data_IF_022859789947
#
_entry.id   IF_022859789947
#
_cell.length_a   1.000
_cell.length_b   1.000
_cell.length_c   1.000
_cell.angle_alpha   90.00
_cell.angle_beta   90.00
_cell.angle_gamma   90.00
#
_symmetry.space_group_name_H-M   'P 1'
#
loop_
_entity.id
_entity.type
_entity.pdbx_description
1 polymer ?
#
# COMPACT_ATOMS: atom_id res chain seq x y z
N UNK A 1 -3.30 60.40 -36.10
CA UNK A 1 -3.31 59.43 -36.57
C UNK A 1 -2.96 58.28 -34.96
N UNK A 2 -4.60 58.53 -34.07
CA UNK A 2 -6.18 58.11 -34.10
C UNK A 2 -6.54 56.88 -34.80
N UNK A 3 -7.56 56.26 -34.08
CA UNK A 3 -8.58 56.92 -33.11
C UNK A 3 -9.42 55.94 -32.29
N UNK A 4 -9.67 56.26 -30.90
CA UNK A 4 -10.55 55.21 -30.21
C UNK A 4 -12.26 55.97 -30.32
N UNK A 5 -13.17 54.82 -30.42
CA UNK A 5 -13.21 54.58 -28.81
C UNK A 5 -14.46 53.44 -28.41
N UNK A 6 -14.71 53.27 -26.99
CA UNK A 6 -16.15 53.41 -26.40
C UNK A 6 -16.78 51.94 -26.55
N UNK A 7 -17.54 51.55 -26.18
CA UNK A 7 -18.58 51.04 -24.61
C UNK A 7 -18.43 50.37 -23.59
N UNK A 8 -18.78 50.01 -22.92
CA UNK A 8 -19.87 51.34 -21.46
C UNK A 8 -21.39 51.17 -21.58
N UNK A 9 -22.19 49.92 -21.08
CA UNK A 9 -23.40 50.41 -20.15
C UNK A 9 -23.41 49.54 -18.92
N UNK A 10 -23.62 49.76 -17.90
CA UNK A 10 -24.36 50.48 -17.21
C UNK A 10 -25.30 49.96 -16.26
N UNK A 11 -25.14 49.76 -15.10
CA UNK A 11 -26.60 48.86 -13.89
C UNK A 11 -27.96 50.05 -13.64
N UNK A 12 -28.80 49.73 -13.58
CA UNK A 12 -28.90 49.90 -12.09
C UNK A 12 -30.58 48.89 -11.35
N UNK A 13 -30.57 49.43 -10.23
CA UNK A 13 -31.94 49.30 -9.10
C UNK A 13 -33.33 48.56 -9.50
N UNK A 14 -33.84 48.08 -8.56
CA UNK A 14 -34.97 48.03 -8.29
C UNK A 14 -34.97 47.72 -6.30
N UNK A 15 -36.02 48.41 -5.21
CA UNK A 15 -36.04 47.54 -4.28
C UNK A 15 -37.55 47.62 -4.05
N UNK A 16 -38.33 46.33 -3.22
CA UNK A 16 -39.27 46.36 -2.76
C UNK A 16 -39.78 44.78 -2.65
N UNK A 17 -40.38 44.84 -1.61
CA UNK A 17 -41.78 44.85 -0.78
C UNK A 17 -41.73 44.43 0.31
N UNK A 18 -41.98 44.88 1.75
CA UNK A 18 -42.27 44.19 2.83
C UNK A 18 -44.13 43.72 2.47
N UNK A 19 -44.42 42.58 3.15
CA UNK A 19 -45.81 42.71 3.45
C UNK A 19 -45.55 41.80 4.88
N UNK A 20 -46.64 42.48 5.95
CA UNK A 20 -47.21 42.26 7.13
C UNK A 20 -47.88 41.11 7.45
N UNK A 21 -47.76 40.40 8.24
CA UNK A 21 -48.56 39.05 8.48
C UNK A 21 -48.68 38.57 9.87
N UNK A 22 -48.76 39.67 11.13
CA UNK A 22 -49.64 39.43 12.24
C UNK A 22 -50.31 38.00 12.25
N UNK A 23 -49.55 37.74 13.69
CA UNK A 23 -50.24 36.68 14.31
C UNK A 23 -50.13 36.12 16.09
N UNK A 24 -50.50 36.74 17.23
CA UNK A 24 -50.02 36.76 18.41
C UNK A 24 -50.52 35.90 19.01
N UNK A 25 -50.06 35.78 21.05
CA UNK A 25 -50.85 34.96 21.76
C UNK A 25 -50.58 33.52 21.99
N UNK A 26 -49.93 32.17 22.23
CA UNK A 26 -49.46 32.43 23.90
C UNK A 26 -50.51 32.09 24.41
N UNK A 27 -49.74 30.73 25.30
CA UNK A 27 -50.08 30.57 26.70
C UNK A 27 -49.99 29.03 27.67
N UNK A 28 -49.17 29.18 28.35
CA UNK A 28 -49.03 27.68 29.58
C UNK A 28 -49.08 26.06 29.32
N UNK A 29 -48.04 25.24 29.92
CA UNK A 29 -48.90 24.42 30.58
C UNK A 29 -48.93 24.22 32.05
N UNK A 30 -48.89 23.32 32.94
CA UNK A 30 -48.43 22.05 32.60
C UNK A 30 -49.75 20.84 33.62
N UNK A 31 -49.16 19.49 33.50
CA UNK A 31 -49.40 18.40 34.44
C UNK A 31 -50.92 18.32 35.37
N UNK A 32 -51.24 16.85 35.07
CA UNK A 32 -51.81 16.38 36.73
C UNK A 32 -52.12 14.65 36.43
N UNK A 33 -51.59 14.29 36.71
CA UNK A 33 -52.66 13.20 37.94
C UNK A 33 -53.29 12.28 37.11
N UNK A 34 -53.15 10.50 36.63
CA UNK A 34 -53.81 9.33 37.40
C UNK A 34 -55.08 9.11 37.77
N UNK A 35 -55.22 7.36 37.02
CA UNK A 35 -56.15 6.84 37.53
C UNK A 35 -56.44 5.81 37.58
N UNK A 36 -56.93 4.66 38.46
CA UNK A 36 -56.65 3.44 38.59
C UNK A 36 -57.99 2.24 38.38
N UNK A 37 -58.13 1.56 37.12
CA UNK A 37 -58.75 0.42 37.13
C UNK A 37 -58.22 -1.36 37.18
N UNK A 38 -58.77 -2.02 37.38
CA UNK A 38 -58.98 -3.38 37.98
C UNK A 38 -58.68 -4.55 36.84
N UNK A 39 -57.72 -5.80 36.70
CA UNK A 39 -57.98 -6.89 36.30
C UNK A 39 -58.89 -7.23 35.18
N UNK A 40 -57.80 -8.30 34.46
CA UNK A 40 -58.12 -9.31 33.63
C UNK A 40 -57.43 -10.88 33.19
N UNK A 41 -57.97 -11.62 34.07
CA UNK A 41 -56.90 -13.27 34.65
C UNK A 41 -57.46 -13.98 33.52
N UNK A 42 -56.48 -13.88 32.43
CA UNK A 42 -56.20 -14.89 31.19
C UNK A 42 -55.68 -16.00 31.88
N UNK A 43 -56.41 -17.77 32.15
CA UNK A 43 -55.90 -18.74 32.50
C UNK A 43 -55.99 -19.28 31.04
N UNK A 44 -54.40 -19.75 31.00
CA UNK A 44 -54.04 -20.18 29.20
C UNK A 44 -53.78 -21.74 30.05
N UNK A 45 -54.76 -22.74 29.56
CA UNK A 45 -54.16 -24.09 29.63
C UNK A 45 -53.10 -24.44 28.36
N UNK A 46 -52.25 -25.11 28.88
CA UNK A 46 -51.25 -26.06 27.96
C UNK A 46 -51.51 -27.11 27.52
N UNK A 47 -52.06 -26.90 26.45
CA UNK A 47 -51.91 -28.49 25.63
C UNK A 47 -50.87 -29.33 25.83
N UNK A 48 -50.25 -30.25 26.24
CA UNK A 48 -49.25 -30.97 26.23
C UNK A 48 -48.35 -31.73 24.66
N UNK A 49 -49.13 -31.32 23.26
CA UNK A 49 -48.84 -31.98 22.15
C UNK A 49 -48.03 -30.81 21.66
N UNK A 50 -47.79 -29.39 22.16
CA UNK A 50 -47.36 -28.45 21.31
C UNK A 50 -45.42 -28.44 21.17
N UNK A 51 -45.56 -29.05 22.77
CA UNK A 51 -43.79 -29.44 23.15
C UNK A 51 -43.08 -30.14 22.52
N UNK A 52 -44.13 -31.53 21.52
CA UNK A 52 -43.80 -32.51 21.16
C UNK A 52 -43.15 -31.77 19.41
N UNK A 53 -43.81 -30.92 18.62
CA UNK A 53 -43.03 -30.64 17.56
C UNK A 53 -42.26 -29.46 18.26
N UNK A 54 -42.21 -28.30 18.82
CA UNK A 54 -41.18 -27.64 18.61
C UNK A 54 -39.57 -28.54 18.88
N UNK A 55 -39.67 -29.92 19.63
CA UNK A 55 -38.39 -30.61 19.98
C UNK A 55 -38.27 -31.49 18.60
N UNK A 56 -39.11 -31.92 17.92
CA UNK A 56 -38.53 -32.77 16.20
C UNK A 56 -38.12 -31.69 15.71
N UNK A 57 -38.17 -30.40 15.25
CA UNK A 57 -38.31 -28.98 14.71
C UNK A 57 -36.33 -28.86 15.05
N UNK A 58 -36.30 -29.07 16.39
CA UNK A 58 -34.61 -28.86 17.42
C UNK A 58 -34.16 -30.05 16.55
N UNK A 59 -33.85 -31.09 16.26
CA UNK A 59 -33.53 -32.34 16.46
C UNK A 59 -32.66 -32.77 14.59
N UNK A 60 -33.93 -32.07 13.56
CA UNK A 60 -33.78 -31.68 12.07
C UNK A 60 -32.30 -30.94 12.16
N UNK A 61 -31.69 -30.32 13.05
CA UNK A 61 -30.93 -29.39 13.27
C UNK A 61 -29.34 -30.03 13.06
N UNK A 62 -29.49 -31.43 13.59
CA UNK A 62 -27.68 -32.15 14.54
C UNK A 62 -27.45 -32.83 13.67
N UNK A 63 -27.10 -32.81 12.25
CA UNK A 63 -26.65 -34.12 11.39
C UNK A 63 -26.27 -33.26 9.96
N UNK A 64 -25.34 -32.42 10.34
CA UNK A 64 -24.35 -32.39 9.15
C UNK A 64 -23.03 -31.46 9.78
N UNK A 65 -22.69 -31.16 10.93
CA UNK A 65 -21.91 -30.45 11.38
C UNK A 65 -21.08 -31.37 12.76
N UNK A 66 -20.09 -32.04 11.99
CA UNK A 66 -19.07 -33.35 12.36
C UNK A 66 -18.24 -33.35 11.78
N UNK A 67 -17.03 -32.46 10.80
CA UNK A 67 -16.26 -32.68 9.69
C UNK A 67 -15.98 -31.06 9.47
N UNK A 68 -15.43 -30.36 10.44
CA UNK A 68 -14.64 -28.98 10.21
C UNK A 68 -13.81 -28.37 11.66
N UNK A 69 -13.96 -29.63 12.77
CA UNK A 69 -12.82 -28.94 14.44
C UNK A 69 -11.09 -29.25 13.47
N UNK A 70 -10.64 -29.43 12.14
CA UNK A 70 -9.34 -29.46 12.42
C UNK A 70 -9.42 -27.72 12.01
N UNK A 71 -9.47 -26.61 12.63
CA UNK A 71 -9.75 -25.30 12.70
C UNK A 71 -8.49 -24.68 11.34
N UNK A 72 -9.21 -24.57 10.01
CA UNK A 72 -8.16 -24.04 8.77
C UNK A 72 -7.23 -22.85 9.84
N UNK A 73 -6.31 -22.64 9.56
CA UNK A 73 -5.21 -21.88 9.36
C UNK A 73 -5.93 -20.68 9.22
N UNK A 74 -6.22 -19.43 9.81
CA UNK A 74 -6.24 -18.00 9.91
C UNK A 74 -5.90 -17.08 8.93
N UNK A 75 -4.52 -18.01 9.09
CA UNK A 75 -3.46 -17.25 8.02
C UNK A 75 -3.68 -17.12 6.29
N UNK A 76 -4.40 -18.04 6.16
CA UNK A 76 -4.35 -19.01 4.63
C UNK A 76 -5.78 -18.39 4.12
N UNK A 77 -5.44 -17.73 2.87
CA UNK A 77 -6.47 -17.36 2.34
C UNK A 77 -7.72 -17.84 1.43
N UNK A 78 -9.05 -17.95 2.19
CA UNK A 78 -9.81 -18.85 1.51
C UNK A 78 -9.84 -19.08 -0.36
N UNK A 79 -10.14 -17.72 -1.02
CA UNK A 79 -10.09 -18.25 -3.10
C UNK A 79 -9.80 -19.00 -3.39
N UNK A 80 -9.46 -19.42 -4.36
CA UNK A 80 -8.36 -20.33 -5.35
C UNK A 80 -7.46 -19.62 -5.76
N UNK A 81 -8.08 -18.27 -6.18
CA UNK A 81 -7.31 -17.26 -7.35
C UNK A 81 -5.62 -16.72 -6.39
N UNK A 82 -6.53 -16.71 -5.09
CA UNK A 82 -5.63 -15.75 -4.07
C UNK A 82 -4.34 -16.81 -3.51
N UNK A 83 -4.99 -18.01 -3.55
CA UNK A 83 -4.15 -19.51 -3.16
C UNK A 83 -3.04 -19.22 -4.51
N UNK A 84 -3.16 -19.36 -5.64
CA UNK A 84 -2.71 -19.38 -6.94
C UNK A 84 -1.73 -18.10 -6.71
N UNK A 85 -2.45 -16.95 -6.76
CA UNK A 85 -1.26 -16.01 -6.69
C UNK A 85 -0.18 -15.92 -5.44
N UNK A 86 -0.32 -16.72 -4.84
CA UNK A 86 0.68 -16.99 -3.57
C UNK A 86 1.53 -17.63 -4.27
N UNK A 87 1.45 -18.81 -4.56
CA UNK A 87 2.09 -20.19 -4.98
C UNK A 87 2.83 -19.21 -6.08
N UNK A 88 2.11 -18.16 -6.95
CA UNK A 88 3.06 -18.16 -8.07
C UNK A 88 4.29 -16.72 -7.78
N UNK A 89 3.79 -16.08 -7.00
CA UNK A 89 5.07 -14.99 -6.12
C UNK A 89 6.24 -16.40 -5.63
N UNK A 90 5.97 -16.78 -5.20
CA UNK A 90 6.76 -17.76 -4.21
C UNK A 90 7.54 -18.80 -5.29
N UNK A 91 7.05 -19.10 -6.23
CA UNK A 91 7.47 -19.38 -7.42
C UNK A 91 8.81 -18.69 -8.29
N UNK A 92 8.01 -17.46 -8.54
CA UNK A 92 8.88 -16.74 -9.84
C UNK A 92 10.04 -16.75 -8.13
N UNK A 93 9.47 -15.93 -7.12
CA UNK A 93 10.90 -15.90 -6.23
C UNK A 93 12.14 -17.02 -6.39
N UNK A 94 12.15 -17.98 -5.93
CA UNK A 94 12.74 -19.26 -6.02
C UNK A 94 13.27 -19.45 -7.30
N UNK A 95 12.75 -19.20 -8.52
CA UNK A 95 13.63 -19.28 -9.29
C UNK A 95 14.07 -17.85 -10.35
N UNK A 96 13.93 -17.44 -9.76
CA UNK A 96 14.67 -16.19 -9.92
C UNK A 96 16.04 -15.85 -8.82
N UNK A 97 15.84 -16.23 -7.35
CA UNK A 97 16.99 -16.58 -6.59
C UNK A 97 17.84 -17.55 -6.99
N UNK A 98 17.46 -19.06 -8.04
CA UNK A 98 18.43 -19.62 -8.07
C UNK A 98 18.79 -19.20 -9.12
N UNK A 99 18.29 -18.48 -10.41
CA UNK A 99 19.28 -18.09 -11.61
C UNK A 99 20.06 -16.86 -11.24
N UNK A 100 19.69 -16.11 -10.05
CA UNK A 100 20.63 -15.04 -9.94
C UNK A 100 22.01 -15.75 -9.09
N UNK A 101 21.71 -16.45 -8.03
CA UNK A 101 22.72 -17.41 -7.74
C UNK A 101 23.32 -17.85 -8.92
N UNK A 102 23.35 -18.34 -9.95
CA UNK A 102 24.06 -18.68 -10.86
C UNK A 102 24.79 -17.46 -11.23
N UNK A 103 24.20 -16.63 -11.58
CA UNK A 103 24.76 -15.32 -12.06
C UNK A 103 25.97 -14.87 -11.22
N UNK A 104 25.77 -15.07 -10.01
CA UNK A 104 26.33 -14.16 -8.81
C UNK A 104 27.70 -15.37 -8.81
N UNK A 105 27.66 -16.65 -9.13
CA UNK A 105 28.92 -17.64 -8.82
C UNK A 105 29.64 -17.15 -10.19
N UNK A 106 28.72 -17.65 -11.97
CA UNK A 106 29.66 -17.36 -12.87
C UNK A 106 30.52 -15.72 -12.50
N UNK A 107 30.09 -14.53 -12.05
CA UNK A 107 30.52 -13.59 -12.40
C UNK A 107 31.65 -13.33 -11.16
N UNK A 108 31.40 -13.69 -10.15
CA UNK A 108 32.65 -13.83 -9.34
C UNK A 108 33.99 -14.68 -9.91
N UNK A 109 33.62 -15.80 -10.72
CA UNK A 109 34.73 -16.88 -10.81
C UNK A 109 35.18 -15.98 -11.70
N UNK A 110 35.46 -14.71 -12.35
CA UNK A 110 35.72 -14.72 -13.44
C UNK A 110 36.05 -12.94 -13.63
N UNK A 111 36.02 -11.89 -12.52
CA UNK A 111 36.35 -10.96 -12.28
C UNK A 111 36.66 -10.87 -10.99
N UNK A 112 38.13 -10.64 -10.48
CA UNK A 112 38.36 -10.25 -8.91
C UNK A 112 38.05 -8.84 -8.42
N UNK A 113 36.50 -9.52 -7.78
CA UNK A 113 35.91 -7.93 -7.55
C UNK A 113 37.03 -6.88 -5.78
N UNK A 114 37.98 -7.91 -5.55
CA UNK A 114 38.96 -6.80 -4.59
C UNK A 114 39.58 -5.74 -5.20
N UNK A 115 39.90 -5.92 -6.80
CA UNK A 115 39.94 -4.71 -7.19
C UNK A 115 39.34 -3.31 -6.85
N UNK A 116 40.06 -2.03 -6.99
CA UNK A 116 38.79 -0.77 -6.77
C UNK A 116 38.85 -0.55 -8.24
N UNK A 117 37.86 -1.37 -8.90
CA UNK A 117 37.01 -1.15 -10.45
C UNK A 117 35.73 -0.54 -9.89
N UNK A 118 35.07 0.11 -10.74
CA UNK A 118 33.51 0.17 -10.63
C UNK A 118 32.77 -1.30 -10.93
N UNK A 119 32.89 -2.15 -11.29
CA UNK A 119 32.56 -3.86 -11.04
C UNK A 119 32.58 -3.75 -9.59
N UNK A 120 33.04 -3.67 -8.46
CA UNK A 120 32.92 -3.95 -7.57
C UNK A 120 31.43 -3.17 -7.06
N UNK A 121 30.39 -2.37 -7.77
CA UNK A 121 29.16 -2.41 -7.52
C UNK A 121 28.33 -3.65 -7.96
N UNK A 122 28.55 -4.35 -8.50
CA UNK A 122 27.72 -5.11 -9.20
C UNK A 122 26.96 -6.10 -8.59
N UNK A 123 27.83 -6.94 -7.37
CA UNK A 123 27.41 -7.66 -6.88
C UNK A 123 26.21 -6.83 -5.83
N UNK A 124 26.51 -5.81 -5.76
CA UNK A 124 24.83 -4.77 -4.47
C UNK A 124 24.22 -5.46 -5.86
N UNK A 125 23.88 -4.80 -6.96
CA UNK A 125 22.60 -5.03 -7.77
C UNK A 125 22.16 -6.50 -7.90
N UNK A 126 23.02 -7.44 -8.01
CA UNK A 126 22.38 -8.89 -7.79
C UNK A 126 21.33 -8.66 -5.88
N UNK A 127 22.14 -8.50 -5.29
CA UNK A 127 21.80 -8.54 -3.38
C UNK A 127 20.65 -7.65 -3.39
N UNK A 128 20.45 -6.74 -4.37
CA UNK A 128 19.47 -5.88 -4.40
C UNK A 128 17.97 -6.60 -5.06
N UNK A 129 17.95 -7.02 -6.00
CA UNK A 129 17.19 -7.90 -7.22
C UNK A 129 16.82 -9.57 -6.21
N UNK A 130 17.68 -9.72 -5.61
CA UNK A 130 17.04 -11.03 -4.46
C UNK A 130 16.18 -10.04 -3.25
N UNK A 131 16.61 -9.11 -2.79
CA UNK A 131 15.79 -8.18 -1.84
C UNK A 131 14.15 -8.25 -2.37
N UNK A 132 14.16 -7.82 -3.74
CA UNK A 132 13.38 -7.39 -4.77
C UNK A 132 12.14 -8.58 -4.30
N UNK A 133 12.93 -9.63 -4.83
CA UNK A 133 12.04 -11.35 -4.35
C UNK A 133 11.27 -11.24 -3.15
N UNK A 134 11.97 -11.32 -2.53
CA UNK A 134 11.80 -11.07 -0.48
C UNK A 134 10.76 -10.24 -0.53
N UNK A 135 11.02 -9.14 -0.96
CA UNK A 135 9.74 -7.57 -0.88
C UNK A 135 8.84 -7.42 -1.68
N UNK A 136 8.73 -8.56 -2.69
CA UNK A 136 7.33 -8.62 -3.04
C UNK A 136 6.51 -10.06 -2.56
N UNK A 137 7.43 -10.82 -2.24
CA UNK A 137 6.65 -12.06 -1.19
C UNK A 137 5.80 -11.42 -0.50
N UNK A 138 6.16 -10.15 0.81
CA UNK A 138 5.79 -9.52 1.69
C UNK A 138 4.42 -8.41 0.90
N UNK A 139 4.95 -7.99 -0.11
CA UNK A 139 3.90 -6.67 -0.71
C UNK A 139 2.34 -7.98 -1.06
N UNK A 140 2.80 -9.13 -1.80
CA UNK A 140 1.63 -9.90 -2.25
C UNK A 140 0.98 -9.92 -0.94
N UNK A 141 2.02 -11.14 0.29
CA UNK A 141 1.12 -11.50 1.54
C UNK A 141 0.37 -10.62 2.02
N UNK A 142 0.58 -9.02 2.11
CA UNK A 142 -0.24 -8.25 2.86
C UNK A 142 -1.11 -7.62 1.73
N UNK A 143 -1.28 -7.71 0.94
CA UNK A 143 -2.52 -7.20 -0.50
C UNK A 143 -3.75 -8.37 -0.09
N UNK A 144 -2.94 -9.74 -0.18
CA UNK A 144 -4.20 -10.77 0.12
C UNK A 144 -5.10 -11.09 1.50
N UNK A 145 -3.86 -10.79 2.25
CA UNK A 145 -4.63 -10.72 4.12
C UNK A 145 -5.23 -9.81 3.79
N UNK A 146 -5.02 -8.31 3.34
CA UNK A 146 -5.95 -6.87 3.73
C UNK A 146 -7.24 -7.44 2.95
N UNK A 147 -7.42 -7.78 1.88
CA UNK A 147 -8.31 -7.97 0.58
C UNK A 147 -8.24 -6.80 0.28
N UNK A 148 -7.29 -6.42 -0.26
CA UNK A 148 -6.91 -4.85 -0.84
C UNK A 148 -6.84 -4.76 -1.77
N UNK A 149 -7.69 -4.04 -3.15
CA UNK A 149 -7.52 -4.37 -4.40
C UNK A 149 -5.97 -3.04 -4.97
N UNK A 150 -6.25 -2.43 -4.41
CA UNK A 150 -5.35 -1.23 -4.20
C UNK A 150 -3.80 -1.82 -3.99
N UNK A 151 -3.34 -2.29 -2.61
CA UNK A 151 -2.38 -3.31 -2.88
C UNK A 151 -2.04 -4.37 -3.79
N UNK A 152 -3.21 -4.56 -4.37
CA UNK A 152 -2.67 -6.14 -5.83
C UNK A 152 -2.31 -4.91 -6.60
N UNK A 153 -2.43 -4.00 -7.12
CA UNK A 153 -2.03 -3.01 -7.71
C UNK A 153 -0.40 -2.73 -7.76
N UNK A 154 -0.27 -2.14 -6.51
CA UNK A 154 0.94 -1.86 -6.11
C UNK A 154 1.88 -3.16 -6.17
N UNK A 155 1.19 -4.53 -5.71
CA UNK A 155 2.26 -6.08 -6.09
C UNK A 155 2.17 -5.70 -7.35
N UNK A 156 1.69 -5.86 -8.67
CA UNK A 156 1.43 -5.92 -10.03
C UNK A 156 2.71 -4.84 -10.45
N UNK A 157 2.53 -3.32 -9.68
CA UNK A 157 3.24 -2.35 -10.26
C UNK A 157 5.04 -2.69 -9.59
N UNK A 158 4.85 -3.22 -8.41
CA UNK A 158 6.39 -3.93 -8.28
C UNK A 158 6.92 -4.78 -8.87
N UNK A 159 6.46 -5.91 -9.70
CA UNK A 159 6.98 -6.86 -10.42
C UNK A 159 7.28 -6.27 -11.35
N UNK A 160 6.38 -4.92 -12.23
CA UNK A 160 6.60 -4.51 -13.54
C UNK A 160 7.94 -3.62 -12.99
N UNK A 161 8.40 -2.94 -12.26
CA UNK A 161 9.31 -2.35 -12.09
C UNK A 161 10.58 -3.79 -11.52
N UNK A 162 10.44 -4.83 -11.26
CA UNK A 162 11.37 -6.11 -11.31
C UNK A 162 12.30 -6.32 -12.89
N UNK A 163 10.81 -6.65 -13.80
CA UNK A 163 11.04 -6.90 -14.96
C UNK A 163 11.75 -5.67 -16.12
N UNK A 164 11.40 -4.07 -15.42
CA UNK A 164 12.53 -3.40 -15.95
C UNK A 164 13.85 -3.49 -15.73
N UNK A 165 13.86 -4.11 -14.17
CA UNK A 165 15.32 -4.17 -13.54
C UNK A 165 16.02 -4.81 -14.48
N UNK A 166 15.43 -6.37 -14.55
CA UNK A 166 16.14 -7.76 -15.73
C UNK A 166 16.37 -6.85 -16.60
N UNK A 167 16.02 -5.66 -17.09
CA UNK A 167 16.44 -5.50 -18.82
C UNK A 167 17.38 -4.97 -18.61
N UNK A 168 17.72 -3.45 -17.55
CA UNK A 168 19.10 -3.39 -17.33
C UNK A 168 20.23 -4.38 -16.76
N UNK A 169 19.96 -4.94 -16.18
CA UNK A 169 20.95 -6.06 -15.72
C UNK A 169 21.20 -6.77 -16.83
N UNK A 170 20.80 -7.50 -18.11
CA UNK A 170 21.11 -8.02 -19.01
C UNK A 170 21.76 -6.80 -19.94
N UNK A 171 21.59 -5.61 -20.49
CA UNK A 171 21.60 -4.66 -20.32
C UNK A 171 23.05 -4.12 -20.42
N UNK A 172 23.23 -4.37 -19.07
CA UNK A 172 24.99 -3.98 -18.10
C UNK A 172 25.71 -5.03 -18.08
N UNK A 173 25.15 -6.58 -17.64
CA UNK A 173 26.39 -7.26 -17.67
C UNK A 173 26.72 -7.77 -19.03
N UNK A 174 25.98 -7.90 -19.88
CA UNK A 174 27.00 -8.32 -20.95
C UNK A 174 27.34 -7.82 -22.10
N UNK A 175 27.55 -6.19 -21.38
CA UNK A 175 28.37 -5.56 -21.70
C UNK A 175 29.84 -5.28 -21.03
N UNK A 176 29.92 -6.16 -19.72
CA UNK A 176 31.30 -6.51 -18.89
C UNK A 176 31.78 -8.14 -19.06
N UNK A 177 30.75 -8.76 -19.35
CA UNK A 177 30.83 -9.91 -19.56
C UNK A 177 31.77 -9.94 -21.09
N UNK A 178 33.40 -10.30 -21.37
CA UNK A 178 33.73 -10.63 -22.03
C UNK A 178 32.92 -12.20 -22.45
N UNK A 179 33.18 -12.51 -23.97
CA UNK A 179 32.36 -13.66 -24.68
C UNK A 179 32.07 -14.85 -24.15
N UNK A 180 33.57 -15.26 -23.07
CA UNK A 180 33.64 -16.65 -22.79
C UNK A 180 33.01 -16.72 -21.68
N UNK A 181 32.60 -16.00 -20.51
CA UNK A 181 32.09 -15.91 -19.19
C UNK A 181 30.54 -17.09 -19.87
N UNK A 182 29.50 -17.23 -20.88
CA UNK A 182 28.47 -17.42 -20.54
C UNK A 182 27.22 -16.74 -20.01
N UNK A 183 27.67 -15.82 -19.48
CA UNK A 183 26.28 -14.65 -18.60
C UNK A 183 25.20 -14.56 -19.26
N UNK A 184 24.97 -14.96 -20.75
CA UNK A 184 24.18 -14.23 -21.30
C UNK A 184 22.81 -15.28 -20.89
N UNK A 185 23.37 -16.46 -21.10
CA UNK A 185 22.09 -17.39 -20.92
C UNK A 185 21.26 -17.59 -19.53
N UNK A 186 21.91 -17.69 -18.66
CA UNK A 186 21.01 -17.09 -17.26
C UNK A 186 20.18 -15.69 -17.13
N UNK A 187 21.16 -15.05 -18.00
CA UNK A 187 20.41 -13.06 -17.99
C UNK A 187 18.92 -13.69 -18.78
N UNK A 188 19.35 -13.93 -19.91
CA UNK A 188 18.02 -14.36 -20.82
C UNK A 188 16.95 -14.60 -20.38
N UNK A 189 17.25 -15.84 -19.65
CA UNK A 189 16.39 -16.88 -18.82
C UNK A 189 15.62 -16.03 -17.84
N UNK A 190 16.23 -15.61 -16.75
CA UNK A 190 15.85 -14.45 -15.72
C UNK A 190 14.99 -13.44 -16.21
N UNK A 191 15.10 -12.54 -17.32
CA UNK A 191 13.88 -11.75 -17.35
C UNK A 191 12.91 -12.48 -18.51
N UNK A 192 13.16 -13.80 -19.11
CA UNK A 192 12.23 -14.44 -19.31
C UNK A 192 11.02 -14.78 -18.64
N UNK A 193 11.78 -15.60 -17.44
CA UNK A 193 10.82 -15.92 -16.08
C UNK A 193 10.27 -14.69 -15.86
N UNK A 194 10.82 -13.41 -15.44
CA UNK A 194 9.80 -13.00 -14.74
C UNK A 194 8.53 -12.23 -16.05
N UNK A 195 9.33 -12.27 -17.14
CA UNK A 195 8.08 -11.60 -17.90
C UNK A 195 7.20 -12.38 -18.23
N UNK A 196 7.24 -13.94 -17.99
CA UNK A 196 5.59 -14.76 -18.07
C UNK A 196 5.66 -14.54 -16.50
N UNK A 197 5.84 -14.39 -15.76
CA UNK A 197 4.88 -13.84 -14.25
C UNK A 197 4.51 -12.84 -14.03
N UNK A 198 5.08 -11.71 -15.07
CA UNK A 198 4.59 -10.71 -15.08
C UNK A 198 2.35 -10.16 -15.59
N UNK A 199 2.86 -11.21 -17.03
CA UNK A 199 1.54 -11.94 -17.84
C UNK A 199 0.72 -12.44 -16.59
N UNK A 200 1.07 -13.28 -15.85
CA UNK A 200 0.32 -13.91 -15.38
C UNK A 200 -0.21 -13.37 -14.38
N UNK A 201 0.12 -12.54 -13.42
CA UNK A 201 0.07 -11.94 -12.19
C UNK A 201 -0.88 -10.31 -12.61
N UNK A 202 -0.71 -9.93 -13.87
CA UNK A 202 -1.96 -9.34 -14.44
C UNK A 202 -3.17 -9.74 -14.70
N UNK A 203 -2.98 -10.75 -15.10
CA UNK A 203 -4.34 -11.74 -15.46
C UNK A 203 -5.28 -12.07 -13.91
N UNK A 204 -4.44 -12.65 -12.77
CA UNK A 204 -4.55 -12.98 -11.53
C UNK A 204 -4.96 -11.48 -10.70
N UNK A 205 -4.81 -10.57 -10.95
CA UNK A 205 -4.32 -9.15 -10.56
C UNK A 205 -6.39 -8.79 -11.23
N UNK A 206 -6.44 -9.46 -12.03
CA UNK A 206 -7.54 -8.83 -12.79
C UNK A 206 -9.19 -9.31 -12.27
N UNK A 207 -8.49 -10.90 -11.70
CA UNK A 207 -9.54 -11.51 -11.49
C UNK A 207 -9.87 -11.16 -9.65
N UNK A 208 -8.83 -10.75 -9.21
CA UNK A 208 -8.86 -10.82 -7.70
C UNK A 208 -9.35 -9.07 -7.47
N UNK A 209 -8.89 -8.28 -8.06
CA UNK A 209 -9.64 -7.04 -8.47
C UNK A 209 -11.12 -6.76 -8.46
N UNK A 210 -12.01 -8.14 -9.00
CA UNK A 210 -13.17 -8.06 -9.03
C UNK A 210 -13.47 -8.76 -7.78
N UNK A 211 -13.07 -9.46 -7.15
CA UNK A 211 -13.52 -10.30 -6.17
C UNK A 211 -13.25 -9.13 -4.44
N UNK A 212 -12.42 -8.75 -4.52
CA UNK A 212 -11.79 -7.77 -3.55
C UNK A 212 -13.29 -6.84 -3.30
N UNK A 213 -12.78 -6.09 -4.90
CA UNK A 213 -13.95 -4.98 -5.31
C UNK A 213 -15.48 -5.45 -4.72
N UNK A 214 -15.75 -6.11 -5.20
CA UNK A 214 -17.16 -6.40 -4.46
C UNK A 214 -17.29 -6.57 -3.01
N UNK A 215 -15.93 -6.92 -2.24
CA UNK A 215 -15.84 -7.41 -0.60
C UNK A 215 -16.09 -5.84 -0.15
N UNK A 216 -15.38 -4.65 -0.68
CA UNK A 216 -15.33 -3.28 -0.67
C UNK A 216 -16.49 -2.72 -0.72
N UNK A 217 -16.93 -2.75 -1.42
CA UNK A 217 -18.39 -2.42 -1.67
C UNK A 217 -19.23 -3.04 -0.64
N UNK A 218 -19.10 -3.99 -0.34
CA UNK A 218 -20.46 -4.87 0.70
C UNK A 218 -19.87 -3.64 1.86
N UNK A 219 -18.39 -3.46 2.44
CA UNK A 219 -17.75 -3.22 3.71
C UNK A 219 -18.55 -1.53 4.12
N UNK A 220 -18.10 -0.68 3.00
CA UNK A 220 -17.93 0.34 3.28
C UNK A 220 -19.62 1.24 3.03
N UNK A 221 -20.11 0.19 2.24
CA UNK A 221 -21.45 1.18 1.88
C UNK A 221 -21.62 1.76 0.35
N UNK A 222 -22.75 2.58 0.45
CA UNK A 222 -22.62 3.11 -0.99
C UNK A 222 -22.46 4.37 -0.69
N UNK A 223 -21.70 4.93 -0.21
CA UNK A 223 -21.23 6.33 -0.02
C UNK A 223 -20.18 6.96 -1.25
N UNK A 224 -19.74 7.37 -2.28
CA UNK A 224 -19.05 7.30 -3.04
C UNK A 224 -17.84 8.59 -2.41
N UNK A 225 -17.80 9.33 -1.19
CA UNK A 225 -17.22 10.51 -0.97
C UNK A 225 -16.13 9.66 0.37
N UNK A 226 -16.94 8.90 1.15
CA UNK A 226 -16.06 8.24 1.85
C UNK A 226 -15.24 6.89 1.39
N UNK A 227 -15.68 6.41 0.28
CA UNK A 227 -14.57 5.58 -0.84
C UNK A 227 -13.72 6.31 -1.22
N UNK A 228 -13.80 7.22 -1.65
CA UNK A 228 -12.40 8.03 -2.10
C UNK A 228 -11.58 8.63 -1.34
N UNK A 229 -12.01 8.95 -0.49
CA UNK A 229 -10.74 9.61 0.93
C UNK A 229 -10.42 8.52 1.51
N UNK A 230 -11.34 7.06 1.77
CA UNK A 230 -10.07 5.71 2.38
C UNK A 230 -9.41 4.87 1.04
N UNK A 231 -10.09 5.18 -0.01
CA UNK A 231 -8.95 5.12 -1.31
C UNK A 231 -7.56 5.86 -1.92
N UNK A 232 -7.49 6.99 -1.25
CA UNK A 232 -6.43 7.87 -1.26
C UNK A 232 -5.75 7.36 0.25
N UNK A 233 -6.46 7.50 1.16
CA UNK A 233 -5.58 6.66 2.29
C UNK A 233 -4.60 5.41 1.67
N UNK A 234 -5.22 4.78 1.11
CA UNK A 234 -5.14 3.22 1.08
C UNK A 234 -3.77 3.26 -0.12
N UNK A 235 -3.90 4.33 -1.31
CA UNK A 235 -2.42 4.56 -1.77
C UNK A 235 -1.58 5.08 -1.22
N UNK A 236 -1.71 6.26 0.06
CA UNK A 236 -0.68 6.44 0.67
C UNK A 236 0.67 5.74 1.13
N UNK A 237 -0.37 4.81 1.70
CA UNK A 237 -0.09 3.76 2.69
C UNK A 237 1.06 2.68 1.57
N UNK A 238 0.72 2.16 0.42
CA UNK A 238 0.93 1.31 -0.57
C UNK A 238 2.12 2.25 -1.01
N UNK A 239 2.49 3.22 -1.37
CA UNK A 239 3.42 4.34 -1.70
C UNK A 239 4.24 4.23 -0.58
N UNK A 240 4.17 4.78 0.05
CA UNK A 240 5.07 4.61 1.48
C UNK A 240 5.75 3.14 1.89
N UNK A 241 4.39 2.25 1.64
CA UNK A 241 5.26 1.12 1.87
C UNK A 241 6.40 0.61 0.36
N UNK A 242 6.30 1.34 -0.53
CA UNK A 242 7.45 1.01 -1.92
C UNK A 242 8.28 1.65 -1.65
N UNK A 243 8.19 2.93 -0.93
CA UNK A 243 9.53 4.21 -0.42
C UNK A 243 10.20 3.33 0.04
N UNK A 244 9.80 2.35 1.09
CA UNK A 244 10.87 1.86 2.14
C UNK A 244 11.95 1.18 1.54
N UNK A 245 11.51 0.09 0.21
CA UNK A 245 12.43 -0.20 -0.40
C UNK A 245 13.54 0.39 -1.22
N UNK A 246 13.02 1.33 -1.67
CA UNK A 246 13.70 2.39 -2.17
C UNK A 246 14.41 3.56 -1.60
N UNK A 247 13.96 3.37 -0.58
CA UNK A 247 15.26 4.35 0.65
C UNK A 247 16.04 3.50 0.84
N UNK A 248 16.04 2.16 1.18
CA UNK A 248 16.81 1.05 1.37
C UNK A 248 17.94 0.77 0.32
N UNK A 249 16.99 0.37 -1.01
CA UNK A 249 17.89 -0.11 -2.02
C UNK A 249 19.02 1.15 -2.63
N UNK A 250 18.61 2.47 -2.26
CA UNK A 250 19.37 3.50 -2.92
C UNK A 250 20.30 3.70 -1.99
N UNK A 251 20.30 3.50 -0.44
CA UNK A 251 21.12 3.55 0.87
C UNK A 251 22.04 2.37 0.80
N UNK A 252 22.27 1.35 0.04
CA UNK A 252 22.62 0.39 0.30
C UNK A 252 23.91 0.68 -1.16
N UNK A 253 23.29 1.07 -2.33
CA UNK A 253 23.90 1.03 -3.35
C UNK A 253 24.87 2.67 -3.00
N UNK A 254 24.28 3.57 -2.80
CA UNK A 254 24.42 4.86 -2.76
C UNK A 254 26.02 4.46 -1.29
N UNK A 255 25.93 3.55 -0.62
CA UNK A 255 27.06 3.02 0.47
C UNK A 255 28.29 2.70 -0.12
N UNK A 256 27.82 1.78 -1.05
CA UNK A 256 28.73 0.55 -1.15
C UNK A 256 29.74 1.78 -2.28
N UNK A 257 29.11 2.20 -3.77
CA UNK A 257 29.81 2.86 -4.60
C UNK A 257 30.49 4.10 -4.31
N UNK A 258 30.17 5.04 -3.32
CA UNK A 258 30.43 6.76 -3.94
C UNK A 258 31.59 7.06 -2.58
N UNK A 259 31.40 6.33 -1.36
CA UNK A 259 32.29 6.75 0.08
C UNK A 259 33.05 5.76 0.09
N UNK A 260 34.71 6.13 0.71
CA UNK A 260 35.45 6.13 0.92
C UNK A 260 35.42 5.68 2.33
N UNK A 261 36.01 4.49 3.13
CA UNK A 261 35.54 4.21 4.43
C UNK A 261 36.33 5.28 5.40
N UNK A 262 37.32 6.31 4.83
CA UNK A 262 37.62 7.26 5.42
C UNK A 262 36.86 8.76 5.74
N UNK A 263 35.87 8.90 4.82
CA UNK A 263 35.28 10.14 4.78
C UNK A 263 33.98 10.17 5.48
N UNK A 264 33.53 11.20 6.73
CA UNK A 264 32.45 11.25 7.13
C UNK A 264 31.49 11.48 6.22
N UNK A 265 30.77 11.16 4.98
CA UNK A 265 30.00 10.68 4.17
C UNK A 265 29.30 9.55 4.52
N UNK A 266 30.30 8.57 4.88
CA UNK A 266 29.98 6.90 5.13
C UNK A 266 28.97 7.12 6.36
N UNK A 267 29.49 7.39 7.84
CA UNK A 267 28.76 7.67 8.96
C UNK A 267 26.81 8.18 8.75
N UNK A 268 27.27 9.63 7.88
CA UNK A 268 26.23 10.10 7.80
C UNK A 268 25.14 9.23 7.01
N UNK A 269 25.78 8.40 5.71
CA UNK A 269 25.16 7.69 4.98
C UNK A 269 23.99 6.70 5.95
N UNK A 270 24.92 5.97 6.59
CA UNK A 270 24.30 4.80 7.64
C UNK A 270 23.40 4.88 8.48
N UNK A 271 23.56 6.22 9.42
CA UNK A 271 22.56 6.91 10.32
C UNK A 271 21.34 7.32 8.93
N UNK A 272 21.59 7.95 8.31
CA UNK A 272 20.35 8.67 7.18
C UNK A 272 19.37 7.07 6.94
N UNK A 273 19.53 5.75 6.46
CA UNK A 273 18.59 5.32 6.41
C UNK A 273 17.50 4.81 7.23
N UNK A 274 18.16 4.41 8.57
CA UNK A 274 17.22 4.19 9.50
C UNK A 274 16.31 5.48 10.08
N UNK A 275 16.65 6.75 9.73
CA UNK A 275 16.39 8.05 10.03
C UNK A 275 14.97 8.61 9.03
N UNK A 276 15.52 8.03 8.04
CA UNK A 276 15.01 8.11 6.89
C UNK A 276 13.17 6.75 6.55
N UNK A 277 13.93 5.80 7.61
CA UNK A 277 12.46 4.64 7.55
C UNK A 277 11.55 5.13 8.71
N UNK A 278 12.19 5.69 9.74
CA UNK A 278 11.50 6.30 10.79
C UNK A 278 10.53 7.48 10.40
N UNK A 279 11.00 8.55 9.67
CA UNK A 279 10.29 9.45 9.35
C UNK A 279 9.29 8.89 8.22
N UNK A 280 9.08 8.32 7.52
CA UNK A 280 8.39 7.13 6.61
C UNK A 280 7.26 6.87 7.33
N UNK A 281 7.80 6.12 8.67
CA UNK A 281 6.67 5.52 9.68
C UNK A 281 6.04 6.74 10.28
N UNK A 282 6.61 7.60 10.68
CA UNK A 282 6.07 9.10 11.45
C UNK A 282 4.84 9.31 10.48
N UNK A 283 5.34 9.59 9.09
CA UNK A 283 4.24 10.29 8.63
C UNK A 283 3.24 9.18 8.05
N UNK A 284 3.26 8.22 7.95
CA UNK A 284 1.82 7.15 8.12
C UNK A 284 1.39 7.60 9.27
N UNK A 285 1.94 7.76 10.65
CA UNK A 285 0.92 8.00 11.74
C UNK A 285 0.07 8.94 11.80
N UNK A 286 1.09 10.29 11.50
CA UNK A 286 0.59 11.72 11.09
C UNK A 286 -0.70 11.19 9.98
N UNK A 287 -0.63 11.12 8.99
CA UNK A 287 -1.63 11.09 8.00
C UNK A 287 -2.92 10.31 8.82
N UNK A 288 -2.67 9.11 9.72
CA UNK A 288 -3.82 8.36 10.49
C UNK A 288 -4.60 8.83 11.43
N UNK A 289 -3.92 9.80 12.43
CA UNK A 289 -4.38 11.23 13.40
C UNK A 289 -4.86 12.26 12.35
N UNK A 290 -4.64 12.21 10.85
CA UNK A 290 -4.95 13.84 10.72
C UNK A 290 -4.09 14.72 11.23
N UNK A 291 -2.69 14.72 12.09
CA UNK A 291 -2.12 15.57 12.39
C UNK A 291 -1.53 16.47 11.10
N UNK A 292 -1.75 17.68 11.42
CA UNK A 292 -1.56 18.30 10.09
C UNK A 292 0.18 19.05 10.07
N UNK A 293 0.85 19.06 11.10
CA UNK A 293 1.66 19.70 11.83
C UNK A 293 2.87 18.50 10.77
N UNK A 294 2.86 16.69 11.47
CA UNK A 294 3.75 16.12 11.32
C UNK A 294 3.53 15.93 9.47
N UNK A 295 2.16 16.24 8.88
CA UNK A 295 2.14 15.73 7.71
C UNK A 295 2.80 17.06 6.62
N UNK A 296 2.77 18.03 7.32
CA UNK A 296 3.24 19.21 6.60
C UNK A 296 5.08 19.39 6.95
N UNK A 297 5.57 18.90 7.93
CA UNK A 297 6.89 18.71 7.85
C UNK A 297 7.49 17.27 6.88
N UNK A 298 6.44 16.49 6.75
CA UNK A 298 6.77 15.27 5.73
C UNK A 298 6.92 16.17 4.18
N UNK A 299 5.48 16.64 4.05
CA UNK A 299 5.85 17.09 2.49
C UNK A 299 7.18 18.27 2.38
N UNK A 300 8.10 18.94 3.53
CA UNK A 300 9.01 19.70 3.44
C UNK A 300 10.15 18.77 2.86
N UNK A 301 10.13 17.62 3.92
CA UNK A 301 10.86 16.36 3.90
C UNK A 301 11.07 16.03 2.31
N UNK A 302 9.97 15.43 1.89
CA UNK A 302 9.80 15.12 0.54
C UNK A 302 10.63 16.32 -0.45
N UNK A 303 10.22 17.32 -0.53
CA UNK A 303 10.68 18.25 -1.27
C UNK A 303 12.37 18.67 -1.07
N UNK A 304 13.37 18.22 -0.02
CA UNK A 304 14.45 17.86 0.22
C UNK A 304 14.68 16.72 -0.39
N UNK A 305 13.50 15.61 -0.14
CA UNK A 305 14.10 14.23 -1.38
C UNK A 305 14.41 14.62 -2.89
N UNK A 306 13.65 15.17 -3.13
CA UNK A 306 13.39 15.45 -4.34
C UNK A 306 14.69 16.24 -5.01
N UNK A 307 14.91 17.56 -4.51
CA UNK A 307 16.26 18.06 -4.47
C UNK A 307 17.75 17.52 -4.64
N UNK A 308 17.69 16.29 -3.27
CA UNK A 308 18.60 15.36 -2.95
C UNK A 308 18.62 14.41 -4.30
N UNK A 309 17.54 13.64 -5.15
CA UNK A 309 17.91 12.90 -5.98
C UNK A 309 17.89 13.83 -7.27
N UNK A 310 17.53 15.00 -7.32
CA UNK A 310 18.05 15.50 -8.87
C UNK A 310 19.64 15.89 -8.61
N UNK A 311 20.50 16.39 -7.61
CA UNK A 311 21.62 16.34 -6.54
C UNK A 311 22.13 15.02 -7.27
N UNK A 312 22.04 13.82 -7.41
CA UNK A 312 22.57 12.23 -7.13
C UNK A 312 22.33 12.25 -8.68
N UNK A 313 21.74 12.71 -9.33
CA UNK A 313 21.20 12.38 -10.77
C UNK A 313 22.35 13.24 -11.11
N UNK A 314 22.65 14.32 -11.55
CA UNK A 314 23.35 15.43 -11.45
C UNK A 314 25.14 14.33 -11.08
N UNK A 315 25.63 14.12 -10.07
CA UNK A 315 26.58 13.58 -9.61
C UNK A 315 27.18 12.62 -10.28
N UNK A 316 26.08 11.93 -10.87
CA UNK A 316 26.18 10.24 -11.55
C UNK A 316 26.95 10.78 -13.12
N UNK A 317 26.32 11.77 -13.59
CA UNK A 317 26.26 12.09 -14.74
C UNK A 317 27.92 12.95 -15.06
N UNK A 318 28.01 14.02 -14.13
CA UNK A 318 29.06 14.52 -14.07
C UNK A 318 30.48 13.99 -13.82
N UNK A 319 30.95 12.72 -12.96
CA UNK A 319 31.73 11.69 -12.39
C UNK A 319 31.89 10.67 -13.19
N UNK A 320 31.69 10.13 -14.61
CA UNK A 320 31.83 9.29 -15.17
C UNK A 320 32.67 8.11 -15.20
N UNK A 321 33.46 8.68 -14.50
CA UNK A 321 35.03 7.55 -14.64
C UNK A 321 34.60 6.75 -13.27
N UNK A 322 33.79 7.44 -12.42
CA UNK A 322 33.84 6.24 -10.77
C UNK A 322 32.53 5.68 -11.15
N UNK A 323 31.33 6.08 -11.89
CA UNK A 323 30.27 5.07 -12.65
C UNK A 323 30.10 4.73 -14.06
N UNK A 324 31.35 4.19 -14.34
CA UNK A 324 31.23 3.91 -15.87
C UNK A 324 30.46 2.33 -16.31
N UNK A 325 31.01 1.88 -15.43
CA UNK A 325 30.22 0.22 -15.05
C UNK A 325 28.92 0.43 -14.37
N UNK A 326 28.48 1.23 -14.19
CA UNK A 326 27.03 1.16 -13.02
C UNK A 326 26.29 2.33 -12.92
N UNK A 327 26.65 2.94 -14.16
CA UNK A 327 25.63 4.73 -14.11
C UNK A 327 24.70 4.06 -14.66
N UNK A 328 24.33 3.33 -15.25
CA UNK A 328 22.76 3.10 -16.05
C UNK A 328 21.77 2.48 -15.29
N UNK A 329 21.99 1.38 -14.27
CA UNK A 329 21.20 1.25 -13.15
C UNK A 329 21.20 2.35 -12.28
N UNK A 330 22.48 3.11 -11.77
CA UNK A 330 22.33 3.93 -10.33
C UNK A 330 21.02 5.41 -11.39
N UNK A 331 21.15 5.47 -12.10
CA UNK A 331 20.16 6.65 -12.97
C UNK A 331 18.66 6.05 -13.54
N UNK A 332 18.56 4.64 -13.67
CA UNK A 332 16.99 4.12 -13.45
C UNK A 332 16.82 4.18 -12.24
N UNK A 333 17.75 3.75 -11.73
CA UNK A 333 17.50 3.42 -9.82
C UNK A 333 16.90 4.94 -9.15
N UNK A 334 17.56 5.75 -9.65
CA UNK A 334 17.10 7.01 -8.94
C UNK A 334 15.92 7.88 -9.64
N UNK A 335 16.00 7.79 -11.37
CA UNK A 335 14.87 8.17 -11.70
C UNK A 335 13.39 7.11 -11.48
N UNK A 336 13.75 6.50 -11.36
CA UNK A 336 12.28 5.29 -10.32
C UNK A 336 12.05 5.84 -9.26
N UNK A 337 13.21 5.96 -8.24
CA UNK A 337 12.89 6.38 -6.82
C UNK A 337 12.13 8.07 -6.82
N UNK A 338 13.03 9.12 -7.65
CA UNK A 338 12.04 10.20 -7.79
C UNK A 338 10.68 10.42 -8.06
N UNK A 339 10.58 9.45 -9.15
CA UNK A 339 8.73 9.57 -9.82
C UNK A 339 8.08 8.91 -8.36
N UNK A 340 8.56 7.84 -8.04
CA UNK A 340 7.93 7.33 -6.37
C UNK A 340 7.97 8.09 -5.23
N UNK A 341 8.67 8.95 -4.94
CA UNK A 341 8.75 10.89 -4.14
C UNK A 341 7.94 11.45 -4.58
N UNK A 342 7.82 11.74 -6.16
CA UNK A 342 6.51 12.63 -6.78
C UNK A 342 5.14 12.05 -6.53
N UNK A 343 4.96 10.95 -6.56
CA UNK A 343 3.59 9.99 -6.45
C UNK A 343 3.36 10.13 -4.88
N UNK A 344 4.20 9.91 -3.97
CA UNK A 344 4.06 10.38 -2.61
C UNK A 344 3.40 11.27 -1.70
N UNK A 345 4.50 13.04 -3.20
CA UNK A 345 3.46 13.88 -2.56
C UNK A 345 2.62 14.35 -2.87
N UNK A 346 2.74 14.02 -4.49
CA UNK A 346 0.85 14.64 -4.61
C UNK A 346 -0.16 13.97 -4.15
N UNK A 347 -0.07 12.91 -3.57
CA UNK A 347 -1.12 11.74 -2.83
C UNK A 347 -1.32 12.35 -1.37
N UNK A 348 0.09 12.34 -0.38
CA UNK A 348 -0.17 13.35 0.27
C UNK A 348 -0.38 14.38 0.67
N UNK A 349 -0.55 15.33 -0.45
CA UNK A 349 -1.00 16.59 -0.49
C UNK A 349 -2.75 16.40 -0.76
N UNK A 350 -3.67 15.15 -1.37
CA UNK A 350 -4.46 14.96 -1.80
C UNK A 350 -5.37 14.22 -0.30
N UNK A 351 -4.26 13.72 0.54
CA UNK A 351 -4.76 13.27 2.26
C UNK A 351 -5.01 14.64 2.59
N UNK A 352 -4.15 15.60 2.67
CA UNK A 352 -4.74 16.76 3.65
C UNK A 352 -5.66 17.32 2.99
N UNK A 353 -6.27 17.56 1.77
CA UNK A 353 -7.21 17.99 1.70
C UNK A 353 -9.02 17.74 2.16
N UNK A 354 -8.45 16.07 2.48
CA UNK A 354 -9.40 14.86 2.69
C UNK A 354 -9.46 15.28 4.59
N UNK A 355 -8.73 15.91 5.36
CA UNK A 355 -8.72 15.87 6.40
C UNK A 355 -9.50 16.71 7.06
N UNK A 356 -10.24 16.22 8.45
CA UNK A 356 -11.60 16.89 9.18
C UNK A 356 -13.45 16.25 8.45
N UNK A 357 -13.08 15.04 7.59
CA UNK A 357 -14.25 15.11 6.91
C UNK A 357 -14.60 13.46 7.45
N UNK A 358 -14.07 13.36 8.55
CA UNK A 358 -14.38 11.95 9.11
C UNK A 358 -14.09 10.54 9.21
N UNK A 359 -12.54 10.72 8.24
CA UNK A 359 -11.61 9.71 7.91
C UNK A 359 -11.12 8.80 9.05
N UNK A 360 -10.29 9.43 9.98
CA UNK A 360 -10.13 9.06 11.15
C UNK A 360 -11.17 8.41 12.50
N UNK A 361 -11.88 8.77 12.32
CA UNK A 361 -13.05 8.43 13.09
C UNK A 361 -13.22 6.79 12.41
N UNK A 362 -13.64 6.53 10.99
CA UNK A 362 -14.12 5.41 10.72
C UNK A 362 -12.62 4.04 10.57
N UNK A 363 -11.53 5.01 10.40
CA UNK A 363 -10.33 4.21 10.82
C UNK A 363 -9.69 3.51 12.53
N UNK A 364 -10.53 4.64 12.97
CA UNK A 364 -10.62 4.25 14.78
C UNK A 364 -11.51 3.32 14.91
N UNK A 365 -12.90 3.28 14.82
CA UNK A 365 -13.65 2.22 15.02
C UNK A 365 -13.21 0.94 14.54
N UNK A 366 -13.10 1.11 13.56
CA UNK A 366 -12.11 -0.55 12.55
C UNK A 366 -11.23 -0.93 13.48
N UNK A 367 -10.62 -0.76 13.88
CA UNK A 367 -9.25 -1.11 15.24
C UNK A 367 -10.59 -1.37 16.36
N UNK A 368 -11.18 -0.98 17.04
CA UNK A 368 -11.81 -0.86 18.08
C UNK A 368 -12.58 -2.20 18.09
N UNK A 369 -13.43 -2.47 16.66
CA UNK A 369 -14.34 -3.66 16.30
C UNK A 369 -13.25 -5.60 15.91
N UNK A 370 -11.36 -4.76 16.34
CA UNK A 370 -10.89 -5.90 15.93
C UNK A 370 -10.49 -6.01 17.64
N UNK A 371 -10.16 -5.23 18.04
CA UNK A 371 -9.91 -5.51 20.22
C UNK A 371 -11.40 -6.35 20.40
N UNK A 372 -12.51 -5.45 19.87
CA UNK A 372 -13.19 -6.50 20.98
C UNK A 372 -13.51 -7.69 20.31
N UNK A 373 -12.91 -8.57 19.33
CA UNK A 373 -13.23 -9.95 18.96
C UNK A 373 -12.28 -11.03 19.49
N UNK A 374 -11.71 -10.28 20.93
CA UNK A 374 -10.61 -11.48 21.79
C UNK A 374 -12.74 -12.07 22.38
N UNK A 375 -12.27 -13.37 22.39
CA UNK A 375 -13.86 -13.86 22.97
C UNK A 375 -13.66 -13.95 24.87
N UNK A 376 -14.33 -12.69 24.92
CA UNK A 376 -14.97 -12.77 26.48
C UNK A 376 -15.06 -14.59 27.19
N UNK A 377 -14.37 -15.07 27.81
CA UNK A 377 -14.50 -16.02 28.43
C UNK A 377 -15.92 -16.22 29.59
N UNK A 378 -16.74 -16.76 29.05
CA UNK A 378 -17.90 -16.50 30.11
C UNK A 378 -17.70 -17.30 31.37
N UNK A 379 -17.23 -16.74 31.92
CA UNK A 379 -16.69 -17.96 33.65
C UNK A 379 -18.33 -18.11 33.98
N UNK A 380 -18.63 -19.78 34.52
CA UNK A 380 -19.83 -20.18 35.08
C UNK A 380 -20.26 -19.50 35.86
N UNK A 381 -21.23 -18.48 36.21
CA UNK A 381 -22.18 -18.42 37.55
C UNK A 381 -22.93 -19.27 37.83
N UNK A 382 -21.79 -20.39 38.95
CA UNK A 382 -22.70 -21.41 40.08
C UNK A 382 -23.49 -22.52 39.17
#
# INVERSE_FOLDING_TARGET
MDQTPSSIVTTPYIAAENLTGTGSISRLGPAATGHNFSSNLIVLSTDPNELNQGRQASRSNNVSIADSDLGPLKWLPSTPYTRLTLFAVMAQAVLVIVMESVVYNQFTASIDTNEPGPARGIPVYLVIFLMAQIFQIVLCWDALIKQNTMQIGSFVAFNLAILCYSIFQYAQLIKIANSDIGLTVPLIVILVIVAIFQCLFVFLASKLYHEFGWTIFKRIGADPYMRDMYRTYQIFVLLVKIDVFFVVGFGIQFLVLVIKTSDPEFGITIAAIPIMLLILAVAVYGVRKEDKIIVFCFLFGLILAVAYFIFKLVRIHTRQAQYADTKYYLTFFAVLSLAMVIATFIIAIKCILNFGKGLACHLANKNNSKEHSIPVERLPFE
#
